data_IF_522996790340
#
_entry.id   IF_522996790340
#
_cell.length_a   1.000
_cell.length_b   1.000
_cell.length_c   1.000
_cell.angle_alpha   90.00
_cell.angle_beta   90.00
_cell.angle_gamma   90.00
#
_symmetry.space_group_name_H-M   'P 1'
#
loop_
_entity.id
_entity.type
_entity.pdbx_description
1 polymer ?
#
# COMPACT_ATOMS: atom_id res chain seq x y z
N UNK A 1 20.96 28.06 -12.88
CA UNK A 1 20.06 27.29 -14.03
C UNK A 1 20.29 25.63 -13.66
N UNK A 2 21.55 25.09 -13.65
CA UNK A 2 21.34 23.74 -13.44
C UNK A 2 21.32 23.18 -12.68
N UNK A 3 20.75 24.08 -11.20
CA UNK A 3 20.50 22.89 -10.32
C UNK A 3 18.64 22.70 -10.09
N UNK A 4 18.03 23.53 -10.52
CA UNK A 4 16.65 23.23 -10.98
C UNK A 4 16.13 22.02 -11.65
N UNK A 5 17.05 21.23 -12.67
CA UNK A 5 17.01 20.08 -13.48
C UNK A 5 17.24 18.91 -12.17
N UNK A 6 18.31 19.09 -11.57
CA UNK A 6 18.94 17.87 -10.86
C UNK A 6 17.34 17.30 -9.58
N UNK A 7 16.79 18.33 -9.36
CA UNK A 7 15.87 18.54 -8.13
C UNK A 7 14.34 18.04 -8.73
N UNK A 8 14.63 18.22 -10.26
CA UNK A 8 13.12 17.79 -10.81
C UNK A 8 13.32 16.57 -11.32
N UNK A 9 14.33 16.06 -11.40
CA UNK A 9 14.86 14.31 -11.65
C UNK A 9 15.00 13.58 -10.49
N UNK A 10 15.33 14.17 -9.35
CA UNK A 10 15.24 13.44 -8.18
C UNK A 10 13.59 13.27 -7.03
N UNK A 11 12.50 14.76 -7.79
CA UNK A 11 11.54 14.26 -7.63
C UNK A 11 10.28 13.42 -8.15
N UNK A 12 11.14 13.49 -9.59
CA UNK A 12 10.47 12.55 -10.06
C UNK A 12 10.62 11.03 -9.98
N UNK A 13 11.91 10.63 -9.78
CA UNK A 13 11.99 9.17 -9.00
C UNK A 13 11.47 8.77 -8.21
N UNK A 14 11.81 9.70 -7.37
CA UNK A 14 10.93 9.70 -5.79
C UNK A 14 9.20 9.22 -6.03
N UNK A 15 8.61 10.01 -6.75
CA UNK A 15 7.44 9.59 -6.92
C UNK A 15 7.12 8.36 -7.66
N UNK A 16 7.83 8.39 -8.41
CA UNK A 16 8.15 6.99 -9.55
C UNK A 16 8.13 5.72 -8.21
N UNK A 17 9.24 5.64 -7.73
CA UNK A 17 9.38 4.71 -6.40
C UNK A 17 8.21 4.75 -5.39
N UNK A 18 7.75 5.52 -5.16
CA UNK A 18 6.03 5.60 -4.25
C UNK A 18 5.16 4.94 -4.74
N UNK A 19 4.99 5.26 -6.45
CA UNK A 19 3.72 4.72 -7.28
C UNK A 19 4.14 3.27 -7.30
N UNK A 20 5.65 2.77 -7.10
CA UNK A 20 5.23 1.48 -7.88
C UNK A 20 5.65 0.66 -6.20
N UNK A 21 5.88 1.21 -5.19
CA UNK A 21 5.40 0.73 -3.73
C UNK A 21 3.70 0.96 -3.31
N UNK A 22 3.35 1.46 -3.96
CA UNK A 22 2.14 1.52 -3.73
C UNK A 22 1.15 0.69 -4.28
N UNK A 23 1.40 0.58 -6.02
CA UNK A 23 0.89 -0.55 -6.57
C UNK A 23 1.32 -2.25 -5.65
N UNK A 24 2.29 -1.89 -5.53
CA UNK A 24 2.70 -3.22 -4.89
C UNK A 24 1.91 -3.83 -3.99
N UNK A 25 2.21 -2.54 -2.80
CA UNK A 25 1.19 -3.21 -1.78
C UNK A 25 -0.33 -3.27 -1.89
N UNK A 26 -0.72 -2.86 -3.18
CA UNK A 26 -2.03 -3.59 -3.66
C UNK A 26 -2.11 -4.63 -4.18
N UNK A 27 -0.69 -5.19 -5.19
CA UNK A 27 -0.77 -6.41 -5.07
C UNK A 27 -0.60 -7.51 -4.64
N UNK A 28 0.31 -6.85 -3.63
CA UNK A 28 0.75 -8.16 -1.80
C UNK A 28 -0.90 -7.92 -1.34
N UNK A 29 -2.06 -7.29 -1.18
CA UNK A 29 -3.32 -7.15 -0.79
C UNK A 29 -4.33 -8.37 -1.35
N UNK A 30 -4.17 -7.69 -2.72
CA UNK A 30 -4.79 -8.73 -4.14
C UNK A 30 -4.67 -10.41 -3.13
N UNK A 31 -2.87 -10.65 -3.03
CA UNK A 31 -2.91 -11.75 -2.90
C UNK A 31 -2.86 -12.81 -1.54
N UNK A 32 -2.47 -11.90 -0.51
CA UNK A 32 -2.44 -12.43 0.43
C UNK A 32 -4.02 -12.24 1.26
N UNK A 33 -5.39 -11.26 0.60
CA UNK A 33 -6.54 -11.36 1.45
C UNK A 33 -7.14 -12.55 1.39
N UNK A 34 -7.57 -13.30 2.06
CA UNK A 34 -8.53 -14.49 2.07
C UNK A 34 -9.88 -13.70 1.43
N UNK A 35 -10.47 -14.90 0.63
CA UNK A 35 -11.75 -14.36 0.29
C UNK A 35 -12.96 -14.76 1.00
N UNK A 36 -12.51 -14.59 2.31
CA UNK A 36 -13.70 -14.41 3.42
C UNK A 36 -13.91 -12.91 3.63
N UNK A 37 -15.59 -12.96 3.13
CA UNK A 37 -16.62 -11.80 3.30
C UNK A 37 -15.86 -10.27 2.48
N UNK A 38 -15.63 -10.17 1.61
CA UNK A 38 -15.33 -8.94 0.96
C UNK A 38 -14.28 -7.84 1.70
N UNK A 39 -13.46 -8.60 2.63
CA UNK A 39 -12.36 -7.89 3.39
C UNK A 39 -11.44 -7.74 1.88
N UNK A 40 -11.17 -8.33 0.84
CA UNK A 40 -10.42 -7.88 -0.12
C UNK A 40 -10.47 -6.49 -0.88
N UNK A 41 -12.22 -6.29 -1.01
CA UNK A 41 -12.56 -5.21 -2.13
C UNK A 41 -12.31 -3.58 -0.89
N UNK A 42 -12.45 -4.28 0.55
CA UNK A 42 -12.51 -2.80 1.68
C UNK A 42 -10.87 -2.50 1.71
N UNK A 43 -10.43 -3.61 1.68
CA UNK A 43 -8.73 -2.63 1.73
C UNK A 43 -8.16 -2.66 0.51
N UNK A 44 -8.53 -3.13 -0.36
CA UNK A 44 -8.37 -1.89 -1.64
C UNK A 44 -8.94 -0.93 -2.12
N UNK A 45 -9.70 -1.06 -1.78
CA UNK A 45 -10.48 0.92 -1.84
C UNK A 45 -9.90 1.82 -0.80
N UNK A 46 -9.35 1.59 0.23
CA UNK A 46 -8.92 2.49 1.48
C UNK A 46 -7.46 2.24 0.84
N UNK A 47 -6.79 1.54 0.43
CA UNK A 47 -5.12 1.47 -0.05
C UNK A 47 -5.54 2.72 -1.14
N UNK A 48 -6.43 2.74 -2.12
CA UNK A 48 -6.55 3.38 -3.81
C UNK A 48 -6.70 4.56 -2.81
N UNK A 49 -8.00 4.85 -2.09
CA UNK A 49 -8.29 6.48 -1.24
C UNK A 49 -7.03 7.19 -0.34
N UNK A 50 -6.38 6.37 -0.07
CA UNK A 50 -5.25 6.98 1.22
C UNK A 50 -3.87 6.52 0.61
N UNK A 51 -3.52 6.11 -0.42
CA UNK A 51 -2.50 6.02 -0.96
C UNK A 51 -1.02 5.35 -0.09
N UNK A 52 -0.63 6.45 0.33
CA UNK A 52 0.53 6.07 1.62
C UNK A 52 -0.05 5.79 2.87
N UNK A 53 -0.91 6.02 3.08
CA UNK A 53 -1.50 6.23 4.24
C UNK A 53 -2.24 4.67 4.73
N UNK A 54 -2.47 4.36 3.19
CA UNK A 54 -3.64 2.76 3.21
C UNK A 54 -2.83 1.71 4.00
N UNK A 55 -1.73 1.97 3.07
CA UNK A 55 -0.68 0.78 3.58
C UNK A 55 0.26 0.80 4.82
N UNK A 56 0.43 2.08 5.22
CA UNK A 56 0.55 1.87 6.93
C UNK A 56 -0.60 1.69 7.64
N UNK A 57 -1.58 2.05 7.23
CA UNK A 57 -2.95 1.23 7.46
C UNK A 57 -2.77 -0.24 7.94
N UNK A 58 -2.66 -0.64 6.47
CA UNK A 58 -2.70 -2.09 6.39
C UNK A 58 -1.79 -2.71 6.99
N UNK A 59 -0.47 -2.51 7.61
CA UNK A 59 0.42 -2.79 8.21
C UNK A 59 -0.07 -2.76 10.16
N UNK A 60 -0.55 -1.75 10.64
CA UNK A 60 -1.34 -1.68 11.75
C UNK A 60 -2.35 -2.55 11.97
N UNK A 61 -3.35 -2.41 10.98
CA UNK A 61 -4.82 -3.41 11.42
C UNK A 61 -4.82 -4.71 10.88
N UNK A 62 -3.98 -5.16 10.16
CA UNK A 62 -3.69 -6.41 9.62
C UNK A 62 -3.09 -7.45 10.25
N UNK A 63 -2.02 -6.81 10.94
CA UNK A 63 -1.45 -7.78 12.21
C UNK A 63 -2.20 -8.81 13.06
N UNK A 64 -2.96 -7.35 13.98
CA UNK A 64 -3.82 -8.79 14.87
C UNK A 64 -4.89 -9.15 14.12
N UNK A 65 -5.54 -8.95 12.78
CA UNK A 65 -6.41 -9.95 12.02
C UNK A 65 -5.89 -11.17 11.77
N UNK A 66 -4.59 -11.49 11.60
CA UNK A 66 -4.19 -12.91 11.26
C UNK A 66 -3.77 -13.46 12.84
N UNK A 67 -3.66 -12.81 13.96
CA UNK A 67 -3.43 -13.42 15.29
C UNK A 67 -4.66 -13.79 15.52
N UNK A 68 -5.95 -13.11 15.55
CA UNK A 68 -7.32 -13.71 15.89
C UNK A 68 -7.83 -15.06 14.95
N UNK A 69 -6.95 -15.31 13.45
CA UNK A 69 -8.02 -16.11 12.86
C UNK A 69 -6.93 -17.41 12.57
N UNK A 70 -5.81 -17.35 13.21
CA UNK A 70 -4.87 -18.32 12.92
C UNK A 70 -4.47 -18.87 14.74
N UNK A 71 -5.23 -17.95 15.98
CA UNK A 71 -5.44 -18.34 17.51
C UNK A 71 -6.09 -19.33 17.68
N UNK A 72 -6.25 -20.53 16.98
CA UNK A 72 -6.68 -21.80 17.82
C UNK A 72 -5.40 -22.70 17.37
#
# INVERSE_FOLDING_TARGET
>A
MFGYSLILIIFGFVFLLSFILWAWTLVDCLRKETDKGNTRLIWVIVIVFTYIVGAFLYYLIRQPKRVKELGR
#
